data_IF_336209054925
#
_entry.id   IF_336209054925
#
_cell.length_a   1.000
_cell.length_b   1.000
_cell.length_c   1.000
_cell.angle_alpha   90.00
_cell.angle_beta   90.00
_cell.angle_gamma   90.00
#
_symmetry.space_group_name_H-M   'P 1'
#
loop_
_entity.id
_entity.type
_entity.pdbx_description
1 polymer ?
#
# COMPACT_ATOMS: atom_id res chain seq x y z
N UNK A 1 11.98 -23.76 20.30
CA UNK A 1 11.75 -22.81 19.27
C UNK A 1 10.70 -22.87 18.05
N UNK A 2 9.73 -22.08 18.21
CA UNK A 2 8.62 -22.15 17.64
C UNK A 2 9.18 -21.88 16.01
N UNK A 3 8.18 -23.39 15.56
CA UNK A 3 8.05 -23.05 14.19
C UNK A 3 7.68 -21.55 13.30
N UNK A 4 8.45 -21.04 12.26
CA UNK A 4 8.18 -19.61 11.81
C UNK A 4 6.86 -20.34 10.62
N UNK A 5 5.42 -19.74 11.46
CA UNK A 5 4.12 -19.78 10.54
C UNK A 5 4.08 -19.92 9.03
N UNK A 6 4.14 -20.82 8.39
CA UNK A 6 3.68 -20.59 6.82
C UNK A 6 2.98 -19.20 6.34
N UNK A 7 2.00 -18.60 7.29
CA UNK A 7 1.28 -17.60 6.49
C UNK A 7 2.53 -16.61 6.76
N UNK A 8 3.23 -16.22 7.38
CA UNK A 8 4.75 -15.24 7.41
C UNK A 8 4.86 -15.02 6.14
N UNK A 9 5.45 -16.37 6.22
CA UNK A 9 6.41 -17.08 4.77
C UNK A 9 5.89 -16.76 3.80
N UNK A 10 4.51 -16.88 3.70
CA UNK A 10 4.20 -16.50 2.08
C UNK A 10 3.63 -14.83 2.08
N UNK A 11 3.35 -14.31 3.31
CA UNK A 11 3.38 -12.74 3.14
C UNK A 11 4.81 -12.43 2.93
N UNK A 12 5.52 -12.54 3.48
CA UNK A 12 6.99 -12.14 2.97
C UNK A 12 7.00 -11.89 1.54
N UNK A 13 7.30 -13.68 1.49
CA UNK A 13 7.59 -14.02 0.16
C UNK A 13 7.24 -12.40 -1.25
N UNK A 14 5.64 -12.74 -0.96
CA UNK A 14 4.67 -12.05 -1.54
C UNK A 14 4.61 -10.41 -1.73
N UNK A 15 5.35 -9.46 0.01
CA UNK A 15 5.75 -8.29 -0.22
C UNK A 15 7.34 -8.22 -0.75
N UNK A 16 8.09 -9.45 -0.50
CA UNK A 16 9.75 -9.17 -1.38
C UNK A 16 9.70 -8.34 -2.47
N UNK A 17 9.11 -8.68 -4.05
CA UNK A 17 9.30 -7.71 -4.86
C UNK A 17 8.93 -6.28 -4.96
N UNK A 18 7.76 -6.26 -4.02
CA UNK A 18 7.51 -4.34 -3.81
C UNK A 18 8.23 -4.27 -3.49
N UNK A 19 9.00 -4.62 -2.46
CA UNK A 19 10.05 -3.92 -1.25
C UNK A 19 11.62 -3.68 -2.06
N UNK A 20 11.86 -4.81 -2.84
CA UNK A 20 12.85 -4.58 -4.12
C UNK A 20 12.83 -3.54 -4.60
N UNK A 21 11.36 -3.55 -5.80
CA UNK A 21 11.40 -2.14 -6.22
C UNK A 21 11.09 -0.94 -5.59
N UNK A 22 10.74 -1.22 -4.73
CA UNK A 22 10.05 0.66 -3.73
C UNK A 22 11.81 1.03 -3.30
N UNK A 23 12.73 -0.36 -2.72
CA UNK A 23 14.12 0.54 -2.77
C UNK A 23 15.12 0.54 -3.55
N UNK A 24 14.66 -0.15 -4.35
CA UNK A 24 16.23 0.26 -5.83
C UNK A 24 15.71 1.02 -7.15
N UNK A 25 14.19 1.86 -6.27
CA UNK A 25 13.14 2.48 -7.70
C UNK A 25 14.49 3.79 -8.14
N UNK A 26 15.04 4.78 -7.83
CA UNK A 26 16.01 5.47 -7.56
C UNK A 26 17.37 4.99 -9.25
N UNK A 27 16.85 3.41 -9.63
CA UNK A 27 18.72 2.73 -10.08
C UNK A 27 17.47 2.60 -11.05
N UNK A 28 16.66 1.85 -11.06
CA UNK A 28 15.78 0.73 -12.12
C UNK A 28 15.19 1.66 -12.96
N UNK A 29 14.36 2.34 -12.33
CA UNK A 29 13.52 3.27 -13.70
C UNK A 29 14.66 4.45 -14.24
N UNK A 30 14.27 4.36 -15.33
CA UNK A 30 15.01 5.13 -16.45
C UNK A 30 14.57 6.54 -16.35
N UNK A 31 13.64 6.90 -15.96
CA UNK A 31 13.03 8.37 -16.07
C UNK A 31 12.12 8.92 -14.62
N UNK A 32 12.39 10.06 -14.65
CA UNK A 32 11.55 10.94 -12.90
C UNK A 32 9.98 10.49 -13.63
N UNK A 33 9.19 9.86 -12.34
CA UNK A 33 8.23 9.22 -12.51
C UNK A 33 6.91 10.02 -12.74
N UNK A 34 7.19 11.21 -12.53
CA UNK A 34 6.09 12.81 -12.53
C UNK A 34 6.21 13.55 -14.01
N UNK A 35 7.57 13.23 -14.54
CA UNK A 35 7.54 13.79 -15.79
C UNK A 35 7.12 13.21 -17.06
N UNK A 36 6.31 14.12 -17.13
CA UNK A 36 5.63 13.81 -18.92
C UNK A 36 6.18 14.51 -19.95
N UNK A 37 5.88 13.35 -20.97
CA UNK A 37 6.24 13.84 -22.86
C UNK A 37 8.10 13.41 -22.69
N UNK A 38 7.92 12.70 -21.69
CA UNK A 38 9.20 11.48 -22.04
C UNK A 38 9.43 10.99 -23.33
N UNK A 39 8.45 10.04 -23.98
CA UNK A 39 7.98 10.09 -25.72
C UNK A 39 7.14 10.03 -26.09
N UNK A 40 6.70 9.56 -27.29
CA UNK A 40 5.56 9.80 -27.59
C UNK A 40 4.53 9.23 -26.85
N UNK A 41 2.87 9.45 -27.14
CA UNK A 41 1.78 9.13 -26.17
C UNK A 41 1.90 7.63 -26.73
N UNK A 42 1.49 7.10 -25.86
CA UNK A 42 0.58 5.85 -26.19
C UNK A 42 1.48 4.91 -26.90
N UNK A 43 3.20 4.79 -26.66
CA UNK A 43 4.17 4.18 -27.14
C UNK A 43 4.24 2.95 -26.69
N UNK A 44 4.04 1.40 -27.58
CA UNK A 44 3.87 -0.21 -26.67
C UNK A 44 5.37 -0.01 -26.35
N UNK A 45 5.35 -1.20 -25.44
CA UNK A 45 6.53 -1.59 -24.69
C UNK A 45 7.82 -1.45 -25.66
N UNK A 46 9.13 -1.03 -25.50
CA UNK A 46 10.47 -1.27 -25.95
C UNK A 46 11.45 -1.20 -25.33
N UNK A 47 12.69 -1.42 -25.88
CA UNK A 47 13.87 -1.62 -24.79
C UNK A 47 14.29 -0.18 -24.34
N UNK A 48 13.55 1.06 -24.83
CA UNK A 48 13.40 2.31 -24.30
C UNK A 48 12.30 2.72 -23.04
N UNK A 49 11.11 2.08 -23.19
CA UNK A 49 10.13 2.03 -22.37
C UNK A 49 9.28 0.18 -22.04
N UNK A 50 9.70 0.36 -20.95
CA UNK A 50 9.67 -1.63 -20.78
C UNK A 50 8.56 -1.72 -21.01
N UNK A 51 7.51 -1.05 -20.16
CA UNK A 51 5.71 -0.86 -20.09
C UNK A 51 5.45 -0.25 -21.19
N UNK A 52 6.26 0.29 -22.07
CA UNK A 52 5.41 1.32 -23.04
C UNK A 52 5.32 2.83 -22.09
N UNK A 53 4.21 3.86 -22.77
CA UNK A 53 4.53 5.24 -22.30
C UNK A 53 2.72 5.66 -22.53
N UNK A 54 2.35 6.46 -21.43
CA UNK A 54 0.80 6.80 -21.00
C UNK A 54 0.16 7.66 -22.08
N UNK A 55 -0.69 8.17 -21.77
CA UNK A 55 -1.57 9.16 -22.79
C UNK A 55 -0.87 10.70 -23.00
N UNK A 56 -0.38 10.84 -22.00
CA UNK A 56 0.85 12.36 -21.78
C UNK A 56 2.41 11.60 -22.11
N UNK A 57 2.46 10.75 -22.84
CA UNK A 57 4.21 10.00 -22.81
C UNK A 57 5.77 9.75 -21.59
N UNK A 58 4.38 9.98 -20.45
CA UNK A 58 5.17 9.49 -19.66
C UNK A 58 5.61 7.79 -19.64
N UNK A 59 6.64 7.77 -19.09
CA UNK A 59 7.01 6.54 -18.53
C UNK A 59 6.17 5.30 -17.71
N UNK A 60 5.78 4.46 -18.07
CA UNK A 60 4.87 3.63 -17.04
C UNK A 60 5.65 3.01 -16.09
N UNK A 61 6.44 2.30 -16.78
CA UNK A 61 7.67 1.54 -15.83
C UNK A 61 8.16 2.18 -14.33
N UNK A 62 8.54 3.50 -14.50
CA UNK A 62 9.13 4.74 -13.77
C UNK A 62 7.73 4.83 -12.88
N UNK A 63 6.85 4.98 -13.49
CA UNK A 63 5.59 4.95 -12.35
C UNK A 63 4.89 3.77 -11.58
N UNK A 64 5.22 2.73 -12.14
CA UNK A 64 5.04 1.98 -11.14
C UNK A 64 5.86 1.61 -10.33
N UNK A 65 7.53 1.29 -10.55
CA UNK A 65 8.69 1.26 -9.94
C UNK A 65 8.12 1.94 -8.06
N UNK A 66 8.01 3.48 -8.78
CA UNK A 66 8.57 4.97 -7.58
C UNK A 66 7.00 4.92 -7.14
N UNK A 67 5.97 4.36 -7.32
CA UNK A 67 4.71 4.06 -6.80
C UNK A 67 4.82 2.68 -6.09
N UNK A 68 5.21 2.28 -6.40
CA UNK A 68 5.68 1.19 -4.89
C UNK A 68 5.92 1.94 -4.26
N UNK A 69 6.83 2.33 -3.68
CA UNK A 69 7.45 3.34 -2.41
C UNK A 69 6.12 4.03 -1.98
N UNK A 70 5.65 4.45 -2.98
CA UNK A 70 4.10 5.39 -2.03
C UNK A 70 3.49 4.58 -1.50
N UNK A 71 3.44 3.15 -2.82
CA UNK A 71 2.02 2.49 -1.92
C UNK A 71 2.46 1.57 -0.36
N UNK A 72 3.81 1.69 -0.25
CA UNK A 72 4.19 0.75 1.12
C UNK A 72 4.31 1.94 1.77
N UNK A 73 4.77 3.21 1.97
CA UNK A 73 4.71 3.83 2.63
C UNK A 73 3.06 4.52 3.19
N UNK A 74 2.07 4.31 2.21
CA UNK A 74 0.82 5.17 2.37
C UNK A 74 0.19 3.55 3.59
N UNK A 75 0.16 2.23 2.76
CA UNK A 75 -0.24 1.24 3.89
C UNK A 75 0.45 1.01 4.78
N UNK A 76 1.48 1.47 5.19
CA UNK A 76 1.78 0.90 6.29
C UNK A 76 1.73 2.56 7.31
N UNK A 77 1.90 3.70 6.98
CA UNK A 77 1.18 4.77 7.71
C UNK A 77 -0.23 4.68 8.12
N UNK A 78 -1.20 4.03 7.22
CA UNK A 78 -2.52 3.80 7.39
C UNK A 78 -3.01 2.78 8.17
N UNK A 79 -2.23 1.96 8.02
CA UNK A 79 -2.24 0.63 8.99
C UNK A 79 -1.57 0.98 11.08
N UNK A 80 -0.50 1.49 10.75
CA UNK A 80 -0.53 2.39 12.08
C UNK A 80 -1.27 3.26 12.78
N UNK A 81 -1.72 3.92 11.81
CA UNK A 81 -2.85 4.93 12.40
C UNK A 81 -4.01 4.92 12.91
N UNK A 82 -4.82 3.47 12.07
CA UNK A 82 -5.87 2.64 12.04
C UNK A 82 -5.65 2.10 13.22
N UNK A 83 -4.15 1.51 13.81
CA UNK A 83 -4.24 0.64 14.79
C UNK A 83 -4.51 1.64 16.10
N UNK A 84 -3.77 2.78 16.06
CA UNK A 84 -3.81 3.82 17.30
C UNK A 84 -5.04 4.25 17.46
N UNK A 85 -6.19 4.75 16.38
CA UNK A 85 -7.31 4.86 16.78
C UNK A 85 -8.37 3.53 17.40
N UNK A 86 -8.02 2.58 16.68
CA UNK A 86 -8.66 1.41 16.86
C UNK A 86 -8.36 0.58 18.60
N UNK A 87 -7.43 1.24 19.38
CA UNK A 87 -6.31 0.93 20.83
C UNK A 87 -6.95 2.05 21.28
N UNK A 88 -7.70 2.85 20.75
CA UNK A 88 -7.61 4.13 21.92
C UNK A 88 -9.42 3.78 22.32
N UNK A 89 -9.94 3.50 21.21
CA UNK A 89 -11.44 3.50 20.76
C UNK A 89 -11.51 2.32 22.01
N UNK A 90 -10.96 1.04 21.81
CA UNK A 90 -11.26 -0.37 22.36
C UNK A 90 -10.78 -0.03 23.96
N UNK A 91 -9.76 0.85 24.15
CA UNK A 91 -9.64 1.02 25.22
C UNK A 91 -10.47 1.82 26.26
N UNK A 92 -10.84 2.83 25.74
CA UNK A 92 -12.10 3.73 26.17
C UNK A 92 -13.16 2.66 25.96
N UNK A 93 -13.30 2.31 25.35
CA UNK A 93 -14.52 1.45 25.42
C UNK A 93 -14.47 0.60 26.59
N UNK A 94 -13.17 -0.18 26.94
CA UNK A 94 -13.24 -1.44 27.71
C UNK A 94 -12.89 -1.28 29.38
N UNK A 95 -12.78 0.22 29.48
CA UNK A 95 -12.25 0.75 31.00
C UNK A 95 -13.03 1.98 31.28
N UNK A 96 -13.80 2.36 30.47
CA UNK A 96 -15.18 2.94 31.55
C UNK A 96 -16.70 2.41 31.26
N UNK A 97 -16.79 1.08 30.35
CA UNK A 97 -17.78 0.17 29.80
C UNK A 97 -19.25 1.22 29.93
N UNK A 98 -20.33 0.35 30.33
CA UNK A 98 -21.45 0.97 30.14
C UNK A 98 -22.14 1.60 28.60
N UNK A 99 -22.78 2.48 29.06
CA UNK A 99 -23.42 3.36 27.53
C UNK A 99 -22.46 3.35 26.47
N UNK A 100 -21.12 4.36 27.07
CA UNK A 100 -20.04 4.02 25.81
C UNK A 100 -19.66 2.73 24.83
N UNK A 101 -19.65 1.78 26.11
CA UNK A 101 -19.38 0.46 24.95
C UNK A 101 -20.53 -0.43 24.43
N UNK A 102 -21.98 -0.10 24.63
CA UNK A 102 -22.90 -0.36 24.22
C UNK A 102 -23.21 0.60 22.36
N UNK A 103 -22.88 1.78 22.77
CA UNK A 103 -22.92 2.55 21.43
C UNK A 103 -22.07 2.02 20.70
N UNK A 104 -20.56 1.93 21.41
CA UNK A 104 -19.28 1.51 20.37
C UNK A 104 -19.57 -0.05 19.94
N UNK A 105 -20.04 -1.09 20.50
CA UNK A 105 -20.20 -1.98 19.66
C UNK A 105 -21.92 -2.30 18.63
N UNK A 106 -22.17 -1.15 19.00
CA UNK A 106 -23.38 -1.34 17.65
C UNK A 106 -23.14 -0.39 16.83
N UNK A 107 -22.10 0.68 16.82
CA UNK A 107 -21.48 0.86 15.63
C UNK A 107 -20.59 -0.25 14.53
N UNK A 108 -19.96 -1.09 15.50
CA UNK A 108 -19.18 -1.99 14.80
C UNK A 108 -19.80 -3.11 14.35
N UNK A 109 -20.96 -3.36 14.80
CA UNK A 109 -22.01 -4.11 14.30
C UNK A 109 -22.88 -3.93 13.01
N UNK A 110 -22.85 -2.56 12.79
CA UNK A 110 -22.85 -1.86 11.27
C UNK A 110 -22.26 -2.00 10.63
N UNK A 111 -21.42 -1.93 10.71
CA UNK A 111 -19.91 -2.20 9.73
C UNK A 111 -19.78 -3.42 9.51
N UNK A 112 -19.72 -4.24 10.30
CA UNK A 112 -20.01 -5.96 10.23
C UNK A 112 -20.95 -6.42 9.35
N UNK A 113 -22.16 -5.95 9.57
CA UNK A 113 -23.29 -6.35 8.78
C UNK A 113 -23.31 -5.77 7.52
N UNK A 114 -22.54 -5.14 6.62
CA UNK A 114 -22.16 -4.06 5.04
C UNK A 114 -21.64 -5.82 4.76
N UNK A 115 -21.88 -6.11 3.56
CA UNK A 115 -20.87 -7.10 2.77
C UNK A 115 -20.11 -6.69 2.31
#
# INVERSE_FOLDING_TARGET
MKSIDIRLIISLVLLSPVIFFALTANIIAPYPPLRTGVGPSLTPPSPQYIMGTDQLGSDIFSQVVHGSRTALLVGLLTGIISLLIALAIGLFSGYYGGLSDIILMRIADLFLSIP
#
